data_IF_858857018241
#
_entry.id   IF_858857018241
#
_cell.length_a   1.000
_cell.length_b   1.000
_cell.length_c   1.000
_cell.angle_alpha   90.00
_cell.angle_beta   90.00
_cell.angle_gamma   90.00
#
_symmetry.space_group_name_H-M   'P 1'
#
loop_
_entity.id
_entity.type
_entity.pdbx_description
1 polymer ?
#
# COMPACT_ATOMS: atom_id res chain seq x y z
N UNK A 1 26.60 7.78 -0.25
CA UNK A 1 24.98 8.00 -0.80
C UNK A 1 24.89 9.47 -0.80
N UNK A 2 24.81 10.65 -1.77
CA UNK A 2 25.01 11.42 -1.87
C UNK A 2 23.55 12.45 -1.41
N UNK A 3 22.86 13.42 -0.57
CA UNK A 3 21.81 14.05 0.09
C UNK A 3 21.35 14.82 -1.06
N UNK A 4 22.77 15.26 -1.79
CA UNK A 4 22.30 16.25 -2.67
C UNK A 4 21.76 15.63 -4.05
N UNK A 5 22.12 14.30 -4.54
CA UNK A 5 21.62 13.80 -5.92
C UNK A 5 19.87 13.31 -5.49
N UNK A 6 19.52 13.20 -4.31
CA UNK A 6 18.42 13.11 -3.92
C UNK A 6 17.07 14.44 -4.13
N UNK A 7 17.91 15.02 -3.16
CA UNK A 7 17.26 16.65 -3.56
C UNK A 7 16.98 17.11 -5.39
N UNK A 8 17.83 16.52 -6.28
CA UNK A 8 17.91 16.97 -7.12
C UNK A 8 16.96 16.30 -8.23
N UNK A 9 16.83 15.18 -7.62
CA UNK A 9 15.70 13.86 -8.46
C UNK A 9 14.36 14.48 -8.09
N UNK A 10 14.11 15.21 -6.46
CA UNK A 10 12.98 16.13 -5.67
C UNK A 10 12.76 16.67 -7.20
N UNK A 11 13.58 17.75 -6.60
CA UNK A 11 13.28 18.82 -7.74
C UNK A 11 12.88 18.91 -9.36
N UNK A 12 13.90 18.22 -9.74
CA UNK A 12 13.59 18.10 -11.51
C UNK A 12 11.94 17.11 -11.56
N UNK A 13 11.96 16.21 -10.76
CA UNK A 13 10.04 15.64 -10.39
C UNK A 13 8.96 16.39 -10.22
N UNK A 14 9.33 17.35 -9.18
CA UNK A 14 8.88 18.49 -8.89
C UNK A 14 8.41 20.18 -9.59
N UNK A 15 9.86 19.84 -10.24
CA UNK A 15 9.87 21.48 -11.03
C UNK A 15 8.87 21.27 -12.76
N UNK A 16 10.02 19.93 -12.83
CA UNK A 16 9.36 18.62 -13.98
C UNK A 16 8.08 18.84 -14.35
N UNK A 17 7.29 18.30 -13.70
CA UNK A 17 5.47 18.60 -13.51
C UNK A 17 5.20 19.96 -13.28
N UNK A 18 6.22 20.54 -12.97
CA UNK A 18 5.76 22.28 -13.16
C UNK A 18 5.43 22.94 -14.58
N UNK A 19 7.11 21.93 -15.46
CA UNK A 19 7.03 22.47 -16.26
C UNK A 19 6.12 22.29 -17.39
N UNK A 20 5.21 20.97 -17.31
CA UNK A 20 4.44 20.52 -17.77
C UNK A 20 2.88 21.59 -18.57
N UNK A 21 2.63 21.75 -19.76
CA UNK A 21 1.38 22.18 -20.42
C UNK A 21 0.43 22.54 -19.52
N UNK A 22 -0.49 23.96 -18.76
CA UNK A 22 -1.57 24.12 -18.19
C UNK A 22 -2.41 22.23 -18.22
N UNK A 23 -2.78 22.29 -19.28
CA UNK A 23 -3.41 21.04 -19.47
C UNK A 23 -3.02 19.83 -19.52
N UNK A 24 -1.58 19.39 -19.58
CA UNK A 24 -0.90 18.39 -18.87
C UNK A 24 -1.12 17.93 -17.68
N UNK A 25 -0.29 19.12 -17.00
CA UNK A 25 -0.69 19.15 -15.53
C UNK A 25 -2.51 18.13 -15.16
N UNK A 26 -3.18 18.59 -15.37
CA UNK A 26 -4.78 17.89 -15.38
C UNK A 26 -4.75 16.72 -15.48
N UNK A 27 -4.14 16.15 -16.88
CA UNK A 27 -4.48 14.86 -17.20
C UNK A 27 -3.06 13.71 -16.60
N UNK A 28 -1.91 14.26 -16.08
CA UNK A 28 -1.38 13.86 -15.31
C UNK A 28 -1.43 13.62 -13.80
N UNK A 29 -2.55 14.50 -13.06
CA UNK A 29 -3.35 14.46 -11.76
C UNK A 29 -4.35 12.73 -12.47
N UNK A 30 -5.14 13.84 -13.13
CA UNK A 30 -6.48 12.32 -13.03
C UNK A 30 -5.94 11.08 -13.43
N UNK A 31 -4.57 11.22 -14.10
CA UNK A 31 -3.76 9.46 -14.37
C UNK A 31 -3.58 9.12 -13.29
N UNK A 32 -2.91 9.87 -12.27
CA UNK A 32 -2.09 9.82 -10.57
C UNK A 32 -3.94 8.89 -10.31
N UNK A 33 -4.79 9.78 -9.78
CA UNK A 33 -5.75 9.65 -9.18
C UNK A 33 -6.53 8.07 -9.68
N UNK A 34 -6.71 7.98 -10.93
CA UNK A 34 -7.12 6.94 -11.94
C UNK A 34 -6.48 5.78 -11.32
N UNK A 35 -4.87 5.84 -11.25
CA UNK A 35 -3.88 4.68 -10.88
C UNK A 35 -4.59 4.10 -9.70
N UNK A 36 -4.19 5.14 -8.37
CA UNK A 36 -3.93 5.12 -7.47
C UNK A 36 -5.61 4.42 -6.67
N UNK A 37 -6.60 4.73 -7.27
CA UNK A 37 -8.12 4.12 -7.27
C UNK A 37 -7.68 2.60 -8.03
N UNK A 38 -7.26 2.46 -9.40
CA UNK A 38 -7.18 1.27 -9.50
C UNK A 38 -5.89 0.10 -8.87
N UNK A 39 -5.13 0.37 -7.99
CA UNK A 39 -4.27 0.02 -7.48
C UNK A 39 -5.10 -0.41 -5.66
N UNK A 40 -5.98 0.69 -5.12
CA UNK A 40 -6.75 0.52 -3.99
C UNK A 40 -8.03 -0.38 -4.43
N UNK A 41 -8.35 -0.48 -5.74
CA UNK A 41 -9.21 -1.51 -5.83
C UNK A 41 -9.13 -2.51 -5.73
N UNK A 42 -7.84 -3.04 -6.67
CA UNK A 42 -7.89 -4.34 -6.74
C UNK A 42 -6.61 -4.78 -5.89
N UNK A 43 -5.75 -3.97 -5.34
CA UNK A 43 -4.87 -4.35 -4.33
C UNK A 43 -5.66 -5.00 -2.95
N UNK A 44 -6.51 -4.63 -2.37
CA UNK A 44 -7.27 -5.26 -1.13
C UNK A 44 -7.52 -6.64 -1.61
N UNK A 45 -7.99 -7.35 -2.36
CA UNK A 45 -8.10 -8.06 -3.08
C UNK A 45 -7.37 -9.56 -2.59
N UNK A 46 -6.18 -8.74 -3.15
CA UNK A 46 -4.61 -9.52 -2.90
C UNK A 46 -3.79 -9.34 -1.71
N UNK A 47 -4.45 -8.46 -0.66
CA UNK A 47 -4.08 -8.30 0.54
C UNK A 47 -4.80 -8.98 1.34
N UNK A 48 -6.31 -9.24 1.26
CA UNK A 48 -7.12 -10.13 2.12
C UNK A 48 -7.48 -11.64 1.85
N UNK A 49 -6.19 -11.50 0.42
CA UNK A 49 -6.25 -13.56 0.86
C UNK A 49 -4.87 -13.92 1.53
N UNK A 50 -3.87 -12.96 1.35
CA UNK A 50 -2.83 -13.09 2.30
C UNK A 50 -3.17 -13.41 3.81
N UNK A 51 -4.33 -11.75 4.39
CA UNK A 51 -4.63 -12.18 5.42
C UNK A 51 -5.20 -13.55 5.79
N UNK A 52 -6.23 -13.29 4.93
CA UNK A 52 -6.94 -15.01 5.30
C UNK A 52 -6.44 -16.02 5.87
N UNK A 53 -5.11 -16.17 4.73
CA UNK A 53 -4.40 -17.62 5.01
C UNK A 53 -3.15 -17.73 5.70
N UNK A 54 -3.02 -16.48 6.77
CA UNK A 54 -1.80 -16.47 7.86
C UNK A 54 -2.45 -16.30 9.17
N UNK A 55 -3.57 -14.91 9.54
CA UNK A 55 -3.77 -14.69 10.23
C UNK A 55 -5.04 -15.99 10.97
N UNK A 56 -5.67 -16.78 9.52
CA UNK A 56 -7.06 -17.15 10.46
C UNK A 56 -6.49 -18.41 11.18
N UNK A 57 -5.69 -19.37 10.54
CA UNK A 57 -4.47 -20.11 11.18
C UNK A 57 -4.45 -20.03 12.89
N UNK A 58 -3.86 -18.90 13.09
CA UNK A 58 -3.07 -17.98 13.74
C UNK A 58 -4.35 -17.67 14.90
N UNK A 59 -4.96 -17.13 14.63
CA UNK A 59 -6.15 -17.12 15.94
C UNK A 59 -6.75 -18.16 16.08
N UNK A 60 -7.34 -19.10 15.33
CA UNK A 60 -8.05 -20.52 15.59
C UNK A 60 -6.89 -21.39 16.49
N UNK A 61 -6.07 -21.21 16.07
CA UNK A 61 -5.08 -22.03 17.72
C UNK A 61 -4.21 -20.98 18.44
N UNK A 62 -4.97 -20.16 18.26
CA UNK A 62 -4.64 -19.27 19.93
C UNK A 62 -5.94 -19.02 20.68
N UNK A 63 -7.30 -19.26 20.10
CA UNK A 63 -8.38 -19.20 20.40
C UNK A 63 -8.41 -20.96 21.23
N UNK A 64 -7.83 -22.15 20.45
CA UNK A 64 -7.56 -23.46 20.99
C UNK A 64 -6.80 -23.61 21.92
N UNK A 65 -5.72 -22.48 22.02
CA UNK A 65 -4.68 -22.72 23.07
C UNK A 65 -5.27 -22.03 24.38
N UNK A 66 -6.17 -20.72 24.36
CA UNK A 66 -6.56 -20.64 25.43
C UNK A 66 -7.91 -21.81 25.96
N UNK A 67 -8.79 -22.13 25.10
CA UNK A 67 -9.86 -22.91 25.57
C UNK A 67 -9.08 -24.42 25.78
N UNK A 68 -7.83 -24.69 25.52
CA UNK A 68 -7.45 -26.54 25.53
C UNK A 68 -6.44 -26.05 26.94
N UNK A 69 -6.55 -25.17 28.11
CA UNK A 69 -5.68 -24.62 29.24
C UNK A 69 -6.33 -25.30 30.37
N UNK A 70 -7.74 -25.69 30.12
CA UNK A 70 -8.22 -25.86 31.58
C UNK A 70 -9.12 -27.30 31.70
N UNK A 71 -8.58 -28.09 31.13
CA UNK A 71 -8.81 -29.08 31.56
C UNK A 71 -7.93 -30.11 32.06
N UNK A 72 -7.76 -29.73 33.22
CA UNK A 72 -6.87 -30.21 34.21
C UNK A 72 -7.13 -30.02 35.55
N UNK A 73 -8.00 -29.49 35.69
CA UNK A 73 -8.64 -29.48 37.44
C UNK A 73 -10.28 -30.04 37.51
#
# INVERSE_FOLDING_TARGET
>A
MNWISKKIHLYNVTMGLYMLDWWERYLFNILVVVLLWFVCFNGPRSAVNFYSSHLKPKLVTGEKLMFGGSGWL
#
